data_IF_735438420725
#
_entry.id   IF_735438420725
#
_cell.length_a   1.000
_cell.length_b   1.000
_cell.length_c   1.000
_cell.angle_alpha   90.00
_cell.angle_beta   90.00
_cell.angle_gamma   90.00
#
_symmetry.space_group_name_H-M   'P 1'
#
loop_
_entity.id
_entity.type
_entity.pdbx_description
1 polymer ?
#
# COMPACT_ATOMS: atom_id res chain seq x y z
N UNK A 1 -24.91 -10.32 -54.38
CA UNK A 1 -24.98 -11.93 -52.89
C UNK A 1 -23.55 -12.02 -52.01
N UNK A 2 -22.95 -10.93 -51.56
CA UNK A 2 -22.53 -10.68 -50.92
C UNK A 2 -22.33 -10.39 -48.95
N UNK A 3 -23.96 -9.47 -49.55
CA UNK A 3 -24.09 -8.04 -48.46
C UNK A 3 -24.57 -9.42 -46.85
N UNK A 4 -25.52 -10.11 -47.58
CA UNK A 4 -26.29 -11.17 -46.99
C UNK A 4 -25.63 -12.31 -46.52
N UNK A 5 -24.69 -12.37 -46.40
CA UNK A 5 -23.77 -13.54 -46.04
C UNK A 5 -23.44 -12.65 -44.33
N UNK A 6 -22.47 -11.48 -44.76
CA UNK A 6 -21.88 -10.45 -43.40
C UNK A 6 -22.64 -10.28 -42.26
N UNK A 7 -24.28 -10.06 -42.64
CA UNK A 7 -25.41 -10.04 -41.58
C UNK A 7 -25.67 -10.98 -41.06
N UNK A 8 -25.71 -12.60 -41.46
CA UNK A 8 -25.63 -13.87 -40.83
C UNK A 8 -24.30 -14.13 -39.77
N UNK A 9 -23.60 -13.52 -40.46
CA UNK A 9 -22.08 -13.57 -39.01
C UNK A 9 -22.18 -12.83 -38.07
N UNK A 10 -22.52 -11.35 -38.43
CA UNK A 10 -23.52 -10.43 -37.13
C UNK A 10 -23.74 -10.97 -36.29
N UNK A 11 -25.47 -11.50 -36.69
CA UNK A 11 -26.03 -11.51 -35.82
C UNK A 11 -25.71 -13.07 -35.34
N UNK A 12 -25.19 -14.43 -35.44
CA UNK A 12 -24.47 -15.24 -35.17
C UNK A 12 -23.38 -14.75 -33.70
N UNK A 13 -22.77 -13.71 -34.11
CA UNK A 13 -21.90 -13.66 -33.15
C UNK A 13 -22.96 -12.88 -31.76
N UNK A 14 -23.61 -11.86 -32.16
CA UNK A 14 -24.39 -11.39 -31.27
C UNK A 14 -25.30 -12.60 -30.32
N UNK A 15 -25.61 -12.89 -30.94
CA UNK A 15 -26.62 -14.64 -30.24
C UNK A 15 -25.05 -15.13 -29.35
N UNK A 16 -24.31 -15.81 -30.01
CA UNK A 16 -23.51 -16.50 -29.00
C UNK A 16 -23.17 -15.37 -27.73
N UNK A 17 -22.97 -13.85 -27.96
CA UNK A 17 -22.73 -13.16 -26.76
C UNK A 17 -24.19 -13.04 -25.92
N UNK A 18 -25.40 -12.62 -26.59
CA UNK A 18 -26.12 -13.40 -26.10
C UNK A 18 -26.23 -14.31 -24.85
N UNK A 19 -25.76 -15.82 -25.33
CA UNK A 19 -26.06 -17.13 -24.90
C UNK A 19 -24.87 -17.20 -23.89
N UNK A 20 -24.11 -16.28 -23.68
CA UNK A 20 -22.83 -16.19 -23.06
C UNK A 20 -23.53 -15.23 -21.84
N UNK A 21 -24.10 -14.11 -22.12
CA UNK A 21 -24.43 -13.69 -21.27
C UNK A 21 -25.63 -14.30 -20.54
N UNK A 22 -26.49 -14.54 -21.01
CA UNK A 22 -27.24 -16.30 -20.32
C UNK A 22 -26.95 -16.51 -19.04
N UNK A 23 -25.81 -17.67 -20.13
CA UNK A 23 -24.77 -18.67 -19.19
C UNK A 23 -24.54 -18.06 -17.58
N UNK A 24 -24.14 -16.45 -18.00
CA UNK A 24 -23.73 -15.82 -16.67
C UNK A 24 -24.90 -15.31 -15.76
N UNK A 25 -25.68 -15.32 -16.11
CA UNK A 25 -27.49 -14.94 -15.19
C UNK A 25 -27.97 -15.98 -14.82
N UNK A 26 -27.68 -17.68 -15.63
CA UNK A 26 -28.09 -18.67 -14.93
C UNK A 26 -27.64 -19.34 -14.22
N UNK A 27 -26.30 -18.97 -13.65
CA UNK A 27 -25.00 -19.62 -12.66
C UNK A 27 -25.66 -18.85 -11.24
N UNK A 28 -26.97 -18.07 -10.90
CA UNK A 28 -27.56 -17.04 -9.53
C UNK A 28 -27.63 -18.39 -8.89
N UNK A 29 -28.12 -19.53 -9.22
CA UNK A 29 -28.38 -20.37 -7.73
C UNK A 29 -27.66 -21.16 -7.09
N UNK A 30 -27.12 -20.25 -6.16
CA UNK A 30 -25.94 -21.15 -5.20
C UNK A 30 -24.21 -21.59 -5.71
N UNK A 31 -24.02 -19.99 -5.08
CA UNK A 31 -22.35 -20.31 -4.21
C UNK A 31 -23.00 -20.19 -2.51
N UNK A 32 -22.74 -21.38 -1.85
CA UNK A 32 -22.82 -21.55 -1.06
C UNK A 32 -22.49 -19.51 -0.61
N UNK A 33 -23.05 -18.92 0.31
CA UNK A 33 -22.40 -17.61 0.66
C UNK A 33 -21.67 -18.06 1.94
N UNK A 34 -20.70 -17.91 1.90
CA UNK A 34 -20.40 -17.41 2.87
C UNK A 34 -19.82 -16.62 3.37
N UNK A 35 -21.12 -16.33 3.74
CA UNK A 35 -20.69 -14.57 4.75
C UNK A 35 -19.45 -14.47 5.38
N UNK A 36 -18.53 -14.46 4.29
CA UNK A 36 -17.72 -13.86 5.75
C UNK A 36 -17.95 -12.69 6.09
N UNK A 37 -17.61 -12.72 7.39
CA UNK A 37 -18.35 -11.69 8.69
C UNK A 37 -17.42 -10.71 8.53
N UNK A 38 -16.31 -10.25 7.86
CA UNK A 38 -14.96 -9.83 7.64
C UNK A 38 -15.53 -8.78 6.97
N UNK A 39 -14.96 -7.54 7.83
CA UNK A 39 -14.78 -6.18 7.46
C UNK A 39 -13.42 -6.05 6.63
N UNK A 40 -13.53 -5.34 5.45
CA UNK A 40 -11.82 -5.03 4.72
C UNK A 40 -11.54 -3.48 5.00
N UNK A 41 -10.06 -3.72 4.88
CA UNK A 41 -9.79 -1.68 4.84
C UNK A 41 -8.63 -2.36 3.75
N UNK A 42 -8.07 -0.91 3.47
CA UNK A 42 -6.95 -0.64 2.10
C UNK A 42 -5.97 -1.38 2.97
N UNK A 43 -5.14 -1.79 2.32
CA UNK A 43 -3.96 -2.30 2.75
C UNK A 43 -2.62 -1.15 2.80
N UNK A 44 -3.59 0.35 2.36
CA UNK A 44 -2.21 1.05 2.26
C UNK A 44 -2.81 2.28 3.94
N UNK A 45 -4.41 1.66 4.00
CA UNK A 45 -4.62 2.85 5.50
C UNK A 45 -4.15 1.77 6.73
N UNK A 46 -4.33 0.33 6.47
CA UNK A 46 -3.59 -0.68 7.07
C UNK A 46 -2.14 -0.60 7.61
N UNK A 47 -1.11 -0.41 6.46
CA UNK A 47 -0.07 -0.33 6.52
C UNK A 47 0.04 1.21 7.59
N UNK A 48 -0.21 2.29 6.71
CA UNK A 48 -0.70 3.87 7.71
C UNK A 48 -1.02 3.43 9.10
N UNK A 49 -1.73 2.33 9.92
CA UNK A 49 -1.70 1.97 10.90
C UNK A 49 -0.89 1.20 11.37
N UNK A 50 0.10 0.24 11.05
CA UNK A 50 0.80 -0.65 11.48
C UNK A 50 2.29 -0.01 11.38
N UNK A 51 2.22 0.84 10.53
CA UNK A 51 3.53 1.98 10.64
C UNK A 51 3.69 3.26 11.02
N UNK A 52 2.59 3.60 11.14
CA UNK A 52 2.20 5.37 11.77
C UNK A 52 1.65 5.12 13.01
N UNK A 53 1.54 6.42 13.86
CA UNK A 53 0.92 6.30 15.25
C UNK A 53 -0.43 7.36 15.21
N UNK A 54 -0.82 7.90 14.41
CA UNK A 54 -2.36 8.33 14.10
C UNK A 54 -2.46 8.11 12.38
N UNK A 55 -2.94 7.06 12.11
CA UNK A 55 -3.49 6.60 10.54
C UNK A 55 -4.81 7.73 10.23
N UNK A 56 -5.24 8.48 10.62
CA UNK A 56 -6.13 8.86 10.33
C UNK A 56 -7.50 8.48 10.30
N UNK A 57 -9.17 9.08 10.50
CA UNK A 57 -10.16 8.03 10.28
C UNK A 57 -9.84 6.87 9.17
N UNK A 58 -10.54 5.72 9.20
CA UNK A 58 -10.47 4.59 8.54
C UNK A 58 -11.05 5.12 7.13
N UNK A 59 -10.02 5.01 5.82
CA UNK A 59 -10.50 5.20 4.61
C UNK A 59 -10.13 3.93 3.58
N UNK A 60 -10.72 3.93 2.96
CA UNK A 60 -10.79 3.01 1.84
C UNK A 60 -11.11 3.62 -0.01
N UNK A 61 -10.25 5.03 -0.05
CA UNK A 61 -10.73 5.87 -1.00
C UNK A 61 -10.21 5.67 -2.11
N UNK A 62 -8.82 4.63 -1.95
CA UNK A 62 -7.60 4.35 -2.79
C UNK A 62 -8.01 3.05 -3.58
N UNK A 63 -8.99 2.50 -3.07
CA UNK A 63 -9.40 1.40 -3.37
C UNK A 63 -11.08 1.63 -4.01
N UNK A 64 -11.53 2.01 -3.63
CA UNK A 64 -13.17 2.59 -3.95
C UNK A 64 -13.12 3.77 -4.88
N UNK A 65 -13.99 3.83 -5.59
CA UNK A 65 -14.40 4.96 -6.75
C UNK A 65 -15.34 5.47 -6.10
N UNK A 66 -15.55 6.90 -6.42
CA UNK A 66 -16.74 7.91 -6.09
C UNK A 66 -18.17 7.41 -6.01
N UNK A 67 -18.84 6.39 -6.59
CA UNK A 67 -20.13 5.47 -6.45
C UNK A 67 -19.32 4.16 -5.06
N UNK A 68 -18.73 4.39 -4.19
CA UNK A 68 -18.33 3.61 -3.16
C UNK A 68 -18.17 2.21 -3.45
N UNK A 69 -18.11 1.58 -4.62
CA UNK A 69 -17.58 0.06 -4.96
C UNK A 69 -16.00 0.32 -5.30
N UNK A 70 -15.78 -0.87 -5.65
CA UNK A 70 -14.33 -1.28 -6.00
C UNK A 70 -14.05 -0.59 -7.20
N UNK A 71 -12.61 0.03 -7.39
CA UNK A 71 -12.01 0.26 -8.66
C UNK A 71 -11.76 -0.96 -9.76
N UNK A 72 -12.67 -1.11 -10.72
CA UNK A 72 -12.12 -1.83 -11.40
C UNK A 72 -10.93 -2.34 -11.75
N UNK A 73 -10.63 -1.57 -11.87
CA UNK A 73 -8.63 -1.80 -12.46
C UNK A 73 -7.41 -2.24 -11.28
N UNK A 74 -8.46 -2.36 -10.30
CA UNK A 74 -7.79 -3.33 -9.20
C UNK A 74 -8.23 -4.40 -8.87
N UNK A 75 -8.94 -4.96 -9.19
CA UNK A 75 -9.61 -6.40 -9.02
C UNK A 75 -8.89 -7.38 -9.33
N UNK A 76 -7.57 -7.42 -9.93
CA UNK A 76 -6.51 -8.81 -10.56
C UNK A 76 -5.99 -8.49 -9.32
N UNK A 77 -5.66 -7.58 -8.34
CA UNK A 77 -5.24 -7.38 -7.44
C UNK A 77 -5.54 -7.11 -6.30
N UNK A 78 -6.67 -7.70 -5.97
CA UNK A 78 -7.21 -6.88 -4.78
C UNK A 78 -7.30 -7.27 -3.48
N UNK A 79 -6.82 -8.76 -3.47
CA UNK A 79 -6.27 -9.62 -2.18
C UNK A 79 -4.52 -8.87 -1.81
N UNK A 80 -3.64 -8.84 -2.79
CA UNK A 80 -3.12 -7.62 -2.44
C UNK A 80 -3.24 -6.17 -1.77
N UNK A 81 -4.18 -6.01 -1.81
CA UNK A 81 -4.06 -4.00 -1.70
C UNK A 81 -5.44 -4.16 -0.86
N UNK A 82 -5.99 -4.90 0.11
CA UNK A 82 -6.99 -5.52 1.03
C UNK A 82 -6.47 -6.02 2.15
N UNK A 83 -6.77 -5.54 3.13
CA UNK A 83 -6.81 -6.59 4.85
C UNK A 83 -8.14 -6.73 5.46
N UNK A 84 -8.58 -8.31 5.51
CA UNK A 84 -9.29 -8.63 5.94
C UNK A 84 -9.64 -8.26 7.77
N UNK A 85 -10.19 -7.80 8.72
CA UNK A 85 -10.58 -7.72 9.65
C UNK A 85 -11.68 -8.29 10.05
N UNK A 86 -11.59 -9.09 11.47
CA UNK A 86 -12.78 -8.89 12.17
C UNK A 86 -13.68 -8.27 12.26
N UNK A 87 -15.32 -8.18 12.70
CA UNK A 87 -16.10 -7.05 13.04
C UNK A 87 -15.57 -6.45 14.60
N UNK A 88 -15.00 -7.23 15.38
CA UNK A 88 -14.50 -6.45 16.43
C UNK A 88 -13.23 -5.83 16.57
N UNK A 89 -12.27 -6.24 15.51
CA UNK A 89 -10.89 -5.62 15.31
C UNK A 89 -11.69 -4.26 14.55
N UNK A 90 -12.36 -4.46 13.28
CA UNK A 90 -12.72 -2.82 13.09
C UNK A 90 -13.36 -2.15 13.84
N UNK A 91 -14.30 -2.58 14.79
CA UNK A 91 -15.06 -1.66 15.38
C UNK A 91 -14.09 -0.86 16.72
N UNK A 92 -13.00 -1.55 17.00
CA UNK A 92 -12.08 -1.35 18.19
C UNK A 92 -11.42 0.05 17.00
N UNK A 93 -10.72 -0.56 16.11
CA UNK A 93 -10.40 1.19 15.28
C UNK A 93 -11.25 2.10 14.94
N UNK A 94 -12.08 1.65 14.37
CA UNK A 94 -13.15 2.80 14.10
C UNK A 94 -13.31 3.38 15.35
N UNK A 95 -13.73 2.99 16.46
CA UNK A 95 -13.75 3.92 17.94
C UNK A 95 -12.09 4.67 18.73
N UNK A 96 -11.10 4.06 17.73
CA UNK A 96 -10.23 4.55 18.26
C UNK A 96 -9.70 5.38 17.32
N UNK A 97 -9.75 5.76 15.61
CA UNK A 97 -9.01 6.61 15.04
C UNK A 97 -10.70 7.40 14.12
N UNK A 98 -11.89 6.64 14.72
CA UNK A 98 -12.89 7.39 13.53
C UNK A 98 -12.75 6.51 12.09
N UNK A 99 -14.12 6.84 11.05
CA UNK A 99 -14.39 6.30 9.73
C UNK A 99 -14.85 7.29 8.94
N UNK A 100 -14.18 7.29 7.86
CA UNK A 100 -14.92 8.54 6.56
C UNK A 100 -15.63 8.06 6.06
N UNK A 101 -15.94 6.75 6.32
CA UNK A 101 -16.98 6.01 5.33
C UNK A 101 -17.52 4.81 5.90
N UNK A 102 -18.71 3.69 5.30
CA UNK A 102 -19.66 2.65 5.68
C UNK A 102 -18.30 2.01 6.06
N UNK A 103 -18.52 0.96 6.71
CA UNK A 103 -17.56 -0.58 6.62
C UNK A 103 -17.26 -0.98 5.50
N UNK A 104 -16.35 -1.45 4.75
CA UNK A 104 -16.07 -2.03 3.37
C UNK A 104 -16.30 -3.49 4.14
N UNK A 105 -17.53 -4.00 3.14
CA UNK A 105 -17.95 -5.43 3.29
C UNK A 105 -18.48 -6.30 2.28
N UNK A 106 -18.38 -5.56 1.26
CA UNK A 106 -18.59 -5.84 -0.19
C UNK A 106 -18.03 -5.18 -0.99
N UNK A 107 -17.02 -5.93 -1.99
CA UNK A 107 -15.91 -6.59 -2.78
C UNK A 107 -16.12 -6.11 -4.41
N UNK A 108 -17.40 -6.06 -4.81
CA UNK A 108 -18.25 -5.84 -6.04
C UNK A 108 -17.54 -4.37 -6.73
N UNK A 109 -16.63 -4.94 -7.51
CA UNK A 109 -16.80 -3.88 -8.76
C UNK A 109 -17.78 -2.70 -8.86
N UNK A 110 -17.05 -1.70 -9.19
CA UNK A 110 -18.74 -0.57 -9.74
C UNK A 110 -19.05 -1.15 -11.33
N UNK A 111 -20.51 -1.43 -11.15
CA UNK A 111 -20.65 -1.34 -13.07
C UNK A 111 -20.81 -0.37 -12.99
N UNK A 112 -20.97 0.57 -12.73
CA UNK A 112 -21.16 2.48 -13.55
C UNK A 112 -19.82 2.51 -13.96
N UNK A 113 -18.69 2.64 -13.46
CA UNK A 113 -17.55 2.89 -13.70
C UNK A 113 -16.87 1.89 -15.06
N UNK A 114 -17.39 0.24 -14.90
CA UNK A 114 -16.83 -0.32 -16.03
C UNK A 114 -17.73 0.20 -17.52
N UNK A 115 -19.07 0.33 -17.34
CA UNK A 115 -19.34 0.63 -18.28
C UNK A 115 -19.37 2.17 -18.52
N UNK A 116 -18.93 2.89 -18.06
CA UNK A 116 -18.07 4.11 -18.70
C UNK A 116 -16.78 3.75 -19.09
N UNK A 117 -16.25 3.14 -19.05
CA UNK A 117 -14.75 2.61 -19.02
C UNK A 117 -15.04 1.56 -20.38
N UNK A 118 -16.02 0.86 -20.49
CA UNK A 118 -15.78 -0.20 -21.87
C UNK A 118 -16.52 0.39 -22.95
N UNK A 119 -17.48 1.54 -22.56
CA UNK A 119 -17.81 2.69 -23.50
C UNK A 119 -16.80 3.67 -24.15
N UNK A 120 -15.98 4.38 -23.64
CA UNK A 120 -14.86 5.06 -23.88
C UNK A 120 -13.92 4.36 -24.46
N UNK A 121 -13.79 3.08 -23.87
CA UNK A 121 -12.48 1.98 -24.99
C UNK A 121 -13.00 1.34 -26.04
N UNK A 122 -14.56 1.79 -26.44
CA UNK A 122 -15.52 1.29 -27.80
C UNK A 122 -14.74 2.83 -28.30
N UNK A 123 -14.85 3.69 -28.26
CA UNK A 123 -14.93 5.24 -28.57
C UNK A 123 -13.37 5.29 -28.99
N UNK A 124 -12.17 4.84 -28.39
CA UNK A 124 -10.85 4.67 -29.04
C UNK A 124 -10.52 3.64 -30.27
N UNK A 125 -11.23 2.79 -30.38
CA UNK A 125 -11.30 1.93 -31.22
C UNK A 125 -11.84 2.55 -32.13
N UNK A 126 -12.82 3.63 -32.66
CA UNK A 126 -13.06 4.90 -33.73
C UNK A 126 -12.05 5.40 -34.17
N UNK A 127 -11.56 5.97 -32.77
CA UNK A 127 -10.64 7.18 -33.13
C UNK A 127 -9.38 6.85 -33.78
N UNK A 128 -8.57 5.39 -33.42
CA UNK A 128 -6.99 4.70 -33.59
C UNK A 128 -7.36 4.02 -35.45
N UNK A 129 -8.44 3.92 -35.97
CA UNK A 129 -8.21 3.80 -37.11
C UNK A 129 -8.44 4.89 -37.65
N UNK A 130 -8.21 6.13 -37.72
CA UNK A 130 -8.30 7.21 -38.17
C UNK A 130 -7.01 7.90 -38.13
N UNK A 131 -6.18 7.41 -36.78
CA UNK A 131 -4.50 7.92 -37.14
C UNK A 131 -3.46 7.22 -37.12
N UNK A 132 -3.67 6.10 -37.83
CA UNK A 132 -2.29 5.67 -38.34
C UNK A 132 -1.75 6.19 -39.62
N UNK A 133 -2.42 7.13 -40.39
CA UNK A 133 -1.79 8.01 -41.66
C UNK A 133 -1.15 9.01 -41.75
N UNK A 134 -1.12 9.51 -40.46
CA UNK A 134 -0.15 10.35 -40.70
C UNK A 134 0.97 10.96 -39.42
N UNK A 135 2.34 10.32 -39.37
CA UNK A 135 3.40 10.46 -38.45
C UNK A 135 4.50 10.25 -39.18
N UNK A 136 5.00 11.14 -40.09
CA UNK A 136 6.28 11.20 -40.81
C UNK A 136 7.19 12.70 -40.67
N UNK A 137 8.01 12.59 -40.06
CA UNK A 137 8.79 13.57 -40.00
C UNK A 137 8.88 15.09 -39.01
N UNK A 138 9.46 15.11 -38.14
CA UNK A 138 10.82 15.53 -37.85
C UNK A 138 11.80 15.05 -36.35
N UNK A 139 12.84 14.92 -36.13
CA UNK A 139 13.65 15.09 -35.37
C UNK A 139 14.39 16.51 -35.46
N UNK A 140 14.07 17.71 -34.57
CA UNK A 140 15.62 18.28 -34.37
C UNK A 140 16.33 18.36 -33.26
N UNK A 141 17.37 18.63 -32.65
CA UNK A 141 18.20 18.67 -31.54
C UNK A 141 18.14 20.09 -31.25
N UNK A 142 18.70 20.45 -29.84
CA UNK A 142 19.90 21.24 -28.99
C UNK A 142 19.08 21.64 -27.66
N UNK A 143 20.12 21.79 -26.90
CA UNK A 143 21.57 21.80 -26.24
C UNK A 143 21.81 21.81 -25.32
N UNK A 144 22.88 21.55 -24.80
CA UNK A 144 23.73 21.43 -23.13
C UNK A 144 24.41 22.16 -22.31
N UNK A 145 24.37 22.07 -21.27
CA UNK A 145 24.79 22.96 -20.10
C UNK A 145 24.33 24.36 -19.42
N UNK A 146 24.72 24.38 -18.10
CA UNK A 146 26.10 24.29 -17.42
C UNK A 146 26.03 23.40 -16.16
N UNK A 147 26.67 21.99 -16.89
CA UNK A 147 26.69 20.70 -16.35
C UNK A 147 28.34 20.72 -15.48
N UNK A 148 28.18 20.85 -13.67
CA UNK A 148 29.41 19.89 -13.38
C UNK A 148 28.82 19.83 -11.36
N UNK A 149 28.67 21.24 -10.93
CA UNK A 149 28.05 20.91 -9.58
C UNK A 149 26.78 20.13 -9.09
N UNK A 150 26.06 20.16 -10.38
CA UNK A 150 24.36 19.27 -10.12
C UNK A 150 24.62 18.02 -10.51
N UNK A 151 25.42 17.56 -10.97
CA UNK A 151 25.32 16.18 -11.52
C UNK A 151 25.86 14.85 -10.11
N UNK A 152 26.88 15.58 -9.34
CA UNK A 152 26.56 14.62 -7.96
C UNK A 152 25.25 14.20 -7.02
N UNK A 153 24.62 15.73 -6.79
CA UNK A 153 23.45 15.74 -5.90
C UNK A 153 22.48 15.31 -7.11
N UNK A 154 22.45 15.03 -8.24
CA UNK A 154 21.32 14.36 -8.96
C UNK A 154 21.44 12.81 -9.06
N UNK A 155 23.09 12.25 -8.99
CA UNK A 155 23.49 10.79 -8.97
C UNK A 155 23.08 10.49 -7.27
N UNK A 156 23.35 11.25 -6.03
CA UNK A 156 23.03 10.86 -5.17
C UNK A 156 21.12 10.82 -4.66
N UNK A 157 20.96 11.63 -5.53
CA UNK A 157 19.55 11.68 -4.82
C UNK A 157 18.92 10.39 -6.06
N UNK A 158 18.89 9.90 -6.86
CA UNK A 158 18.54 8.58 -7.51
C UNK A 158 19.44 7.71 -6.83
N UNK A 159 20.51 7.60 -6.15
CA UNK A 159 20.88 6.32 -5.35
C UNK A 159 20.05 6.31 -4.55
N UNK A 160 19.44 7.74 -3.81
CA UNK A 160 18.49 7.46 -2.38
C UNK A 160 17.08 7.10 -2.93
N UNK A 161 17.04 7.75 -3.64
CA UNK A 161 15.63 7.19 -4.17
C UNK A 161 15.49 5.59 -4.63
N UNK A 162 16.36 4.72 -5.59
CA UNK A 162 16.98 3.51 -5.02
C UNK A 162 16.37 2.70 -3.96
N UNK A 163 17.00 3.73 -2.91
CA UNK A 163 17.29 3.06 -1.77
C UNK A 163 16.44 2.73 -0.97
N UNK A 164 15.18 4.40 -0.86
CA UNK A 164 13.89 3.93 -0.38
C UNK A 164 12.68 3.42 -0.96
N UNK A 165 13.23 2.88 -2.64
CA UNK A 165 12.32 1.80 -3.17
C UNK A 165 12.50 0.60 -2.47
N UNK A 166 13.87 0.06 -2.37
CA UNK A 166 14.24 -1.48 -1.90
C UNK A 166 13.93 -1.50 -0.45
N UNK A 167 13.62 -0.41 0.49
CA UNK A 167 13.39 -0.62 1.71
C UNK A 167 12.10 -0.68 2.07
N UNK A 168 11.18 0.29 1.29
CA UNK A 168 9.94 0.06 0.87
C UNK A 168 9.57 -1.52 0.64
N UNK A 169 9.73 -2.30 -0.52
CA UNK A 169 9.58 -3.50 -0.96
C UNK A 169 9.51 -4.76 0.35
N UNK A 170 10.86 -4.53 0.63
CA UNK A 170 11.63 -5.31 1.65
C UNK A 170 10.54 -5.18 3.05
N UNK A 171 10.45 -4.25 3.47
CA UNK A 171 9.15 -4.18 4.57
C UNK A 171 7.72 -4.58 4.22
N UNK A 172 7.51 -4.82 3.20
CA UNK A 172 5.73 -5.01 2.68
C UNK A 172 6.20 -7.18 2.36
N UNK A 173 7.32 -7.04 2.02
CA UNK A 173 7.99 -8.57 2.10
C UNK A 173 8.14 -9.62 3.73
N UNK A 174 8.59 -8.35 4.52
CA UNK A 174 8.99 -9.29 5.77
C UNK A 174 7.89 -8.97 6.70
N UNK A 175 6.88 -8.08 6.55
CA UNK A 175 5.83 -7.53 7.55
C UNK A 175 4.58 -8.83 7.39
N UNK A 176 5.27 -10.16 7.97
CA UNK A 176 4.18 -10.71 7.92
C UNK A 176 2.93 -10.45 8.97
N UNK A 177 1.76 -10.61 8.75
CA UNK A 177 0.82 -10.41 9.74
C UNK A 177 0.25 -11.15 10.98
N UNK A 178 1.57 -12.00 11.01
CA UNK A 178 1.50 -13.35 12.23
C UNK A 178 2.90 -13.40 13.18
N UNK A 179 2.97 -13.21 14.30
CA UNK A 179 4.13 -13.33 14.83
C UNK A 179 4.69 -14.82 14.63
N UNK A 180 5.99 -15.25 14.28
CA UNK A 180 6.55 -16.61 14.00
C UNK A 180 5.97 -17.47 15.34
N UNK A 181 5.85 -18.76 15.04
CA UNK A 181 5.20 -19.79 15.74
C UNK A 181 6.78 -19.83 16.27
N UNK A 182 6.74 -20.28 17.61
CA UNK A 182 8.01 -20.91 18.36
C UNK A 182 8.80 -19.63 19.03
N UNK A 183 10.37 -19.72 18.96
CA UNK A 183 11.29 -19.20 19.91
C UNK A 183 11.37 -17.73 19.67
N UNK A 184 10.77 -17.03 18.21
CA UNK A 184 10.80 -15.98 17.37
C UNK A 184 9.57 -15.10 17.69
N UNK A 185 8.88 -15.65 18.58
CA UNK A 185 7.27 -14.82 19.06
C UNK A 185 7.80 -13.96 20.08
N UNK A 186 8.57 -12.83 19.70
CA UNK A 186 9.10 -12.00 20.88
C UNK A 186 8.31 -10.54 20.06
N UNK A 187 8.12 -9.21 20.71
CA UNK A 187 7.86 -8.27 19.98
C UNK A 187 9.53 -6.96 20.73
N UNK A 188 9.63 -6.28 19.26
CA UNK A 188 11.32 -5.72 19.44
C UNK A 188 10.51 -4.28 19.68
N UNK A 189 10.85 -3.60 20.87
CA UNK A 189 10.25 -2.40 20.87
C UNK A 189 11.25 -0.93 20.14
N UNK A 190 10.82 -0.36 19.27
CA UNK A 190 11.41 1.18 18.70
C UNK A 190 10.83 2.36 19.30
N UNK A 191 11.97 3.04 19.42
CA UNK A 191 11.16 4.55 19.10
C UNK A 191 10.90 5.13 18.61
N UNK A 192 9.19 5.67 18.89
CA UNK A 192 8.71 6.84 17.87
C UNK A 192 9.44 7.56 17.31
N UNK A 193 10.48 8.41 17.98
CA UNK A 193 11.01 9.58 17.23
C UNK A 193 11.89 8.87 16.27
N UNK A 194 12.80 7.92 15.97
CA UNK A 194 13.71 7.34 15.12
C UNK A 194 12.88 6.33 13.72
N UNK A 195 11.63 6.22 14.50
CA UNK A 195 10.75 5.46 13.16
C UNK A 195 10.27 6.62 12.74
N UNK A 196 9.88 7.63 13.01
CA UNK A 196 9.45 8.95 12.32
C UNK A 196 9.89 9.31 11.33
N UNK A 197 12.03 9.82 11.12
CA UNK A 197 12.76 9.60 10.57
C UNK A 197 12.71 8.99 9.62
N UNK A 198 13.11 7.29 9.78
CA UNK A 198 12.81 6.55 8.82
C UNK A 198 11.85 6.39 7.98
N UNK A 199 10.10 6.87 8.36
CA UNK A 199 9.26 6.76 7.65
C UNK A 199 9.36 8.44 6.63
N UNK A 200 9.49 9.29 7.17
CA UNK A 200 10.41 11.09 6.58
C UNK A 200 11.30 10.47 5.23
N UNK A 201 11.92 9.50 5.26
CA UNK A 201 13.28 8.94 4.33
C UNK A 201 12.05 7.97 3.10
N UNK A 202 11.45 7.04 3.64
CA UNK A 202 11.21 6.04 2.44
C UNK A 202 9.70 6.88 1.63
N UNK A 203 9.19 7.76 2.36
CA UNK A 203 8.35 8.53 1.29
C UNK A 203 9.06 9.48 0.50
N UNK A 204 10.46 9.94 1.04
CA UNK A 204 10.74 11.47 0.85
C UNK A 204 10.41 12.74 0.93
N UNK A 205 9.85 12.76 2.16
CA UNK A 205 8.76 14.11 2.65
C UNK A 205 9.46 14.36 4.17
N UNK A 206 9.30 15.68 4.36
CA UNK A 206 9.82 16.38 5.86
C UNK A 206 10.57 16.79 5.04
N UNK A 207 11.78 17.79 6.15
CA UNK A 207 13.20 18.47 5.93
C UNK A 207 13.99 17.67 5.04
N UNK A 208 14.30 18.78 3.98
CA UNK A 208 15.54 18.46 3.05
C UNK A 208 16.55 19.48 3.61
N UNK A 209 17.54 19.42 3.41
CA UNK A 209 19.25 20.15 3.38
C UNK A 209 18.94 21.03 1.92
N UNK A 210 17.81 21.34 1.32
CA UNK A 210 17.96 22.34 0.30
C UNK A 210 18.64 21.99 -1.10
N UNK A 211 19.93 20.47 -1.05
CA UNK A 211 20.47 20.10 -2.16
C UNK A 211 19.89 19.75 -2.93
N UNK A 212 18.44 19.33 -2.99
CA UNK A 212 17.63 18.51 -3.80
C UNK A 212 17.66 17.29 -4.49
N UNK A 213 18.66 16.54 -3.30
CA UNK A 213 18.23 14.64 -2.96
C UNK A 213 17.49 14.10 -1.97
N UNK A 214 16.50 15.22 -1.47
CA UNK A 214 15.68 14.79 -0.56
C UNK A 214 15.77 14.39 0.76
N UNK A 215 14.87 13.76 1.52
CA UNK A 215 14.72 13.52 2.75
C UNK A 215 16.14 12.49 2.91
N UNK A 216 16.80 12.81 3.68
CA UNK A 216 18.03 11.89 4.13
C UNK A 216 17.67 10.62 5.41
N UNK A 217 18.64 9.66 5.49
CA UNK A 217 18.27 8.70 6.03
C UNK A 217 18.15 9.04 7.92
N UNK A 218 17.57 8.09 8.64
CA UNK A 218 17.18 8.32 9.77
C UNK A 218 18.57 8.51 10.72
N UNK A 219 19.61 7.32 10.42
CA UNK A 219 21.16 7.10 11.37
C UNK A 219 20.71 6.14 11.97
N UNK A 220 21.57 5.69 12.50
CA UNK A 220 21.70 4.39 13.61
C UNK A 220 19.92 4.16 14.48
N UNK A 221 19.42 3.27 14.24
CA UNK A 221 18.64 3.49 15.87
C UNK A 221 18.69 3.49 17.05
N UNK A 222 17.99 4.45 17.67
CA UNK A 222 18.33 5.08 18.82
C UNK A 222 17.30 4.84 19.68
N UNK A 223 17.07 3.71 20.74
CA UNK A 223 15.90 3.49 21.59
C UNK A 223 16.33 3.84 22.94
N UNK A 224 17.78 4.86 23.37
CA UNK A 224 18.40 5.22 24.63
C UNK A 224 16.94 6.33 25.40
N UNK A 225 16.49 6.70 24.18
CA UNK A 225 15.43 7.73 24.89
C UNK A 225 14.34 7.25 25.41
N UNK A 226 14.00 6.17 24.92
CA UNK A 226 12.78 5.21 26.29
C UNK A 226 13.47 4.77 27.65
N UNK A 227 14.84 5.00 28.07
CA UNK A 227 15.54 4.84 28.74
C UNK A 227 15.79 5.53 29.71
N UNK A 228 15.87 5.55 31.22
CA UNK A 228 16.59 6.38 32.03
C UNK A 228 18.58 5.87 31.56
N UNK A 229 19.09 6.53 32.59
CA UNK A 229 20.88 6.63 32.67
C UNK A 229 21.16 4.78 33.23
N UNK A 230 20.14 4.41 33.81
CA UNK A 230 20.59 2.96 34.76
C UNK A 230 19.78 2.20 34.11
N UNK A 231 19.78 2.56 32.33
CA UNK A 231 18.68 1.56 31.73
C UNK A 231 17.03 0.66 31.62
N UNK A 232 16.49 1.14 32.30
CA UNK A 232 15.41 1.01 32.93
C UNK A 232 14.51 2.30 31.98
N UNK A 233 13.17 1.87 31.40
CA UNK A 233 12.11 2.57 30.80
C UNK A 233 11.71 3.72 31.51
N UNK A 234 11.70 4.80 31.09
CA UNK A 234 10.70 6.10 31.45
C UNK A 234 9.90 5.36 31.87
N UNK A 235 9.13 6.42 32.98
CA UNK A 235 8.05 6.36 33.64
C UNK A 235 6.64 6.75 32.46
N UNK A 236 5.64 6.36 32.50
CA UNK A 236 4.36 6.74 31.92
C UNK A 236 4.90 6.84 30.21
N UNK A 237 5.60 5.87 29.55
CA UNK A 237 5.67 5.69 28.23
C UNK A 237 4.28 4.91 27.87
N UNK A 238 3.72 5.90 26.33
CA UNK A 238 2.58 5.20 26.12
C UNK A 238 3.33 4.71 25.06
N UNK A 239 2.54 3.59 24.53
CA UNK A 239 2.63 3.29 23.60
C UNK A 239 1.95 4.43 22.31
N UNK A 240 2.58 4.32 20.94
CA UNK A 240 2.07 4.86 19.94
C UNK A 240 3.05 6.67 20.00
N UNK A 241 2.57 6.94 21.04
CA UNK A 241 2.97 8.68 21.54
C UNK A 241 4.59 8.39 21.28
N UNK A 242 5.28 7.42 22.18
CA UNK A 242 6.76 7.54 22.59
C UNK A 242 7.41 6.13 21.84
N UNK A 243 6.43 4.96 21.62
CA UNK A 243 7.17 3.58 21.09
C UNK A 243 6.10 2.99 20.76
N UNK A 244 6.87 1.73 19.90
CA UNK A 244 6.51 0.91 18.49
C UNK A 244 6.58 -0.10 18.98
N UNK A 245 6.41 -1.59 18.76
CA UNK A 245 6.63 -2.80 18.63
C UNK A 245 6.68 -3.02 17.51
N UNK A 246 7.53 -3.94 16.86
CA UNK A 246 8.04 -4.37 15.40
C UNK A 246 8.00 -5.89 15.76
N UNK A 247 7.73 -6.96 14.89
CA UNK A 247 8.02 -8.31 14.80
C UNK A 247 9.52 -8.71 14.63
N UNK A 248 9.84 -9.66 15.04
CA UNK A 248 11.11 -10.55 14.84
C UNK A 248 12.02 -10.02 13.24
N UNK A 249 11.49 -10.29 12.33
CA UNK A 249 11.79 -9.98 10.88
C UNK A 249 12.12 -8.88 10.64
N UNK A 250 10.72 -7.55 10.96
CA UNK A 250 10.98 -6.26 10.32
C UNK A 250 12.40 -5.26 11.58
N UNK A 251 12.41 -6.16 12.80
CA UNK A 251 13.56 -5.75 13.52
C UNK A 251 14.93 -6.30 12.84
N UNK A 252 15.05 -7.18 12.97
CA UNK A 252 16.34 -7.80 12.01
C UNK A 252 16.79 -7.41 10.54
N UNK A 253 15.77 -6.99 9.95
CA UNK A 253 15.95 -5.70 8.82
C UNK A 253 16.20 -4.92 8.75
N UNK A 254 15.83 -4.29 9.90
CA UNK A 254 16.53 -3.01 10.09
C UNK A 254 17.40 -2.37 10.83
N UNK A 255 17.60 -3.67 11.81
CA UNK A 255 18.64 -3.72 12.50
C UNK A 255 20.30 -3.52 11.59
N UNK A 256 20.18 -5.15 10.66
CA UNK A 256 21.20 -4.70 9.44
C UNK A 256 21.25 -3.97 8.54
N UNK A 257 20.75 -2.76 8.52
CA UNK A 257 20.90 -2.10 7.55
C UNK A 257 21.28 -0.44 8.31
N UNK A 258 20.53 -0.60 9.78
CA UNK A 258 20.67 0.60 10.58
C UNK A 258 21.81 0.79 11.61
N UNK A 259 21.91 -0.74 11.88
CA UNK A 259 22.47 -1.18 13.37
C UNK A 259 22.00 0.00 14.53
N UNK A 260 22.33 0.10 15.30
CA UNK A 260 22.13 0.85 16.60
C UNK A 260 21.81 0.25 17.97
N UNK A 261 21.15 0.53 18.77
CA UNK A 261 20.00 0.01 19.81
C UNK A 261 19.92 0.82 20.97
N UNK A 262 20.01 0.71 22.29
CA UNK A 262 19.97 -0.76 22.59
C UNK A 262 18.48 -1.51 21.82
N UNK A 263 18.63 -2.95 22.45
CA UNK A 263 17.92 -4.00 21.71
C UNK A 263 16.49 -3.88 22.83
N UNK A 264 15.65 -4.23 22.50
CA UNK A 264 14.22 -3.75 23.64
C UNK A 264 13.30 -5.23 22.82
N UNK A 265 14.00 -6.31 23.57
CA UNK A 265 13.15 -7.32 23.15
C UNK A 265 12.13 -7.51 24.34
N UNK A 266 10.67 -7.95 23.91
CA UNK A 266 9.88 -8.37 25.33
C UNK A 266 8.93 -9.70 24.58
N UNK A 267 8.56 -10.31 25.42
CA UNK A 267 7.08 -11.08 25.37
C UNK A 267 5.87 -10.53 24.37
N UNK A 268 5.46 -9.36 25.07
CA UNK A 268 4.49 -8.56 25.14
C UNK A 268 4.81 -7.27 24.14
N UNK A 269 3.30 -6.27 24.06
CA UNK A 269 3.78 -5.09 23.38
C UNK A 269 3.34 -4.49 24.33
N UNK A 270 4.80 -4.22 25.35
CA UNK A 270 4.58 -3.69 26.67
C UNK A 270 5.99 -3.06 27.24
N UNK A 271 6.43 -2.15 27.23
CA UNK A 271 7.73 -2.07 26.90
C UNK A 271 8.57 -1.93 28.53
N UNK A 272 7.38 -2.09 29.73
CA UNK A 272 7.85 -2.28 31.15
C UNK A 272 7.56 -3.91 31.39
N UNK A 273 7.03 -4.55 30.10
CA UNK A 273 7.37 -6.24 30.25
C UNK A 273 8.38 -6.63 31.03
N UNK A 274 8.41 -7.69 31.27
CA UNK A 274 10.04 -8.81 31.46
C UNK A 274 11.14 -8.45 30.09
N UNK A 275 11.84 -8.25 30.20
CA UNK A 275 13.13 -8.17 29.22
C UNK A 275 13.53 -9.82 28.81
N UNK A 276 13.49 -10.15 27.64
CA UNK A 276 13.54 -11.30 27.40
C UNK A 276 15.12 -11.39 26.77
N UNK A 277 15.42 -12.16 26.91
CA UNK A 277 17.29 -12.15 26.58
C UNK A 277 17.21 -12.51 24.71
#
# INVERSE_FOLDING_TARGET
MAVMRFVRHAQRSVEVAARLTDAITHVAHAPLVVQTTNVYVSRNWWLRYSLLSVPGPICNADILCDHGCVKHSLLSSLHEIIVALSPRQYEALAQAYGTTSAPLRNLNACRDCIVRFLAASAAWRWVCAHCVTRARARAHTHASSPHDARVPLQAEATVLARRRQLERERIVAVDTTTLPEGADNAWYIMSEWWLTRWRAFIHNEGATDGTGRGTLPPGPIDNARLLSKSGQPLKYLRPIAHFRGVNSRVWTFLHSVYGGGPVLKRADLNIYSTPLE
#
